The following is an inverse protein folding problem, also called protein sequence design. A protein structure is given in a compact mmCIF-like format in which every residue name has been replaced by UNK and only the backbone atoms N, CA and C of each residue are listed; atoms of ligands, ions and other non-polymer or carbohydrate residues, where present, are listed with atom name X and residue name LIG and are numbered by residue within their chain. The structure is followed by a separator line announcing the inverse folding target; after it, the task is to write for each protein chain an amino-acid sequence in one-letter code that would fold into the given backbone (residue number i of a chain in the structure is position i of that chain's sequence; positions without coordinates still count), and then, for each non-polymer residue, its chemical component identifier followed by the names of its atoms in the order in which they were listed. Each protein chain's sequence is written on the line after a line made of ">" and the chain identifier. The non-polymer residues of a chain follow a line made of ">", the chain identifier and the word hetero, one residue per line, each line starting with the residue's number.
data_IF_630181049246
#
_entry.id   IF_630181049246
#
_cell.length_a   1.000
_cell.length_b   1.000
_cell.length_c   1.000
_cell.angle_alpha   90.00
_cell.angle_beta   90.00
_cell.angle_gamma   90.00
#
_symmetry.space_group_name_H-M   'P 1'
#
loop_
_entity.id
_entity.type
_entity.pdbx_description
1 polymer ?
#
# COMPACT_ATOMS: atom_id res chain seq x y z
N UNK A 1 4.89 -25.79 -36.64
CA UNK A 1 3.37 -25.49 -37.23
C UNK A 1 3.62 -24.03 -36.34
N UNK A 2 3.30 -22.95 -37.31
CA UNK A 2 3.76 -21.34 -36.66
C UNK A 2 2.96 -20.64 -37.09
N UNK A 3 1.85 -20.64 -36.36
CA UNK A 3 0.39 -19.29 -36.32
C UNK A 3 0.85 -18.36 -35.82
N UNK A 4 0.50 -17.19 -36.56
CA UNK A 4 1.34 -16.15 -36.63
C UNK A 4 -0.61 -15.46 -36.36
N UNK A 5 -0.78 -14.61 -35.01
CA UNK A 5 -1.85 -13.70 -34.48
C UNK A 5 -1.53 -12.73 -34.39
N UNK A 6 -2.05 -11.74 -35.11
CA UNK A 6 -2.06 -10.27 -35.20
C UNK A 6 -3.42 -9.73 -34.77
N UNK A 7 -3.22 -9.17 -33.44
CA UNK A 7 -4.76 -8.86 -32.97
C UNK A 7 -4.14 -7.10 -33.20
N UNK A 8 -5.23 -6.37 -33.85
CA UNK A 8 -5.37 -5.03 -33.95
C UNK A 8 -5.37 -4.18 -32.55
N UNK A 9 -4.46 -2.74 -32.69
CA UNK A 9 -4.74 -1.97 -31.65
C UNK A 9 -6.23 -1.15 -32.34
N UNK A 10 -7.24 -1.31 -30.80
CA UNK A 10 -8.53 -0.61 -31.21
C UNK A 10 -8.00 0.77 -29.86
N UNK A 11 -8.45 2.42 -30.69
CA UNK A 11 -8.07 3.12 -29.74
C UNK A 11 -9.54 3.51 -29.49
N UNK A 12 -9.88 4.53 -28.49
CA UNK A 12 -11.05 4.40 -28.16
C UNK A 12 -11.06 6.10 -28.66
N UNK A 13 -11.69 6.59 -29.98
CA UNK A 13 -12.08 7.49 -30.84
C UNK A 13 -12.28 8.86 -29.31
N UNK A 14 -11.99 9.68 -29.29
CA UNK A 14 -11.82 11.32 -28.64
C UNK A 14 -12.65 11.91 -29.45
N UNK A 15 -13.95 12.17 -28.21
CA UNK A 15 -14.96 12.59 -29.02
C UNK A 15 -14.72 14.23 -28.56
N UNK A 16 -15.12 15.20 -29.32
CA UNK A 16 -15.23 16.71 -29.25
C UNK A 16 -16.56 17.34 -29.06
N UNK A 17 -17.16 17.97 -28.18
CA UNK A 17 -17.86 18.68 -28.06
C UNK A 17 -17.51 19.57 -27.20
N UNK A 18 -18.30 21.14 -28.23
CA UNK A 18 -17.71 22.47 -27.37
C UNK A 18 -19.45 23.20 -28.26
N UNK A 19 -19.73 24.47 -27.48
CA UNK A 19 -20.12 24.19 -26.08
C UNK A 19 -21.70 25.53 -26.32
N UNK A 20 -21.93 25.70 -24.86
CA UNK A 20 -22.92 26.32 -24.19
C UNK A 20 -24.29 26.31 -24.34
N UNK A 21 -25.22 26.77 -23.24
CA UNK A 21 -25.03 27.29 -22.47
C UNK A 21 -25.81 26.80 -21.00
N UNK A 22 -24.64 27.61 -19.41
CA UNK A 22 -25.53 28.08 -17.74
C UNK A 22 -27.11 26.62 -17.51
N UNK A 23 -26.34 25.98 -16.94
CA UNK A 23 -26.83 25.93 -15.50
C UNK A 23 -26.26 25.42 -14.19
N UNK A 24 -25.91 26.73 -12.94
CA UNK A 24 -25.64 25.98 -12.33
C UNK A 24 -25.84 24.65 -11.74
N UNK A 25 -25.08 23.66 -11.36
CA UNK A 25 -25.32 22.75 -10.45
C UNK A 25 -23.30 22.77 -9.96
N UNK A 26 -23.39 22.68 -8.85
CA UNK A 26 -22.37 22.65 -8.08
C UNK A 26 -22.24 21.15 -7.99
N UNK A 27 -21.49 20.67 -9.30
CA UNK A 27 -20.98 19.28 -9.39
C UNK A 27 -19.99 19.05 -7.96
N UNK A 28 -20.21 18.59 -6.66
CA UNK A 28 -19.07 18.03 -6.20
C UNK A 28 -18.73 16.90 -6.92
N UNK A 29 -17.78 16.98 -7.54
CA UNK A 29 -16.50 15.30 -7.95
C UNK A 29 -16.66 14.92 -6.85
N UNK A 30 -17.12 13.37 -7.08
CA UNK A 30 -16.42 12.27 -6.42
C UNK A 30 -15.20 12.82 -5.98
N UNK A 31 -14.48 13.27 -4.64
CA UNK A 31 -13.90 13.38 -4.23
C UNK A 31 -12.96 11.67 -4.19
N UNK A 32 -11.69 11.51 -4.63
CA UNK A 32 -10.98 10.21 -4.94
C UNK A 32 -10.97 9.72 -3.30
N UNK A 33 -12.45 8.86 -3.43
CA UNK A 33 -11.95 8.06 -1.94
C UNK A 33 -10.84 7.06 -2.33
N UNK A 34 -9.47 7.91 -1.66
CA UNK A 34 -8.43 7.57 -1.55
C UNK A 34 -8.74 6.37 0.28
N UNK A 35 -7.95 5.15 -0.05
CA UNK A 35 -7.98 3.66 0.88
C UNK A 35 -8.14 4.73 2.28
N UNK A 36 -8.63 4.06 3.19
CA UNK A 36 -8.78 4.53 4.56
C UNK A 36 -7.26 4.74 4.73
N UNK A 37 -6.95 6.45 5.67
CA UNK A 37 -5.89 6.18 6.27
C UNK A 37 -6.05 5.40 6.98
N UNK A 38 -4.35 4.91 7.49
CA UNK A 38 -4.39 3.42 8.41
C UNK A 38 -4.74 3.91 9.67
N UNK A 39 -5.10 2.80 10.17
CA UNK A 39 -5.24 2.73 11.71
C UNK A 39 -4.05 2.99 12.41
N UNK A 40 -3.67 3.17 12.86
CA UNK A 40 -2.05 3.49 13.83
C UNK A 40 -2.33 3.09 15.14
N UNK A 41 -2.93 3.16 15.93
CA UNK A 41 -3.65 2.66 16.89
C UNK A 41 -3.64 0.66 16.84
N UNK A 42 -4.56 0.73 15.94
CA UNK A 42 -4.48 -0.50 16.00
C UNK A 42 -3.10 -1.61 15.08
N UNK A 43 -2.14 -1.00 14.21
CA UNK A 43 -0.89 -1.33 14.26
C UNK A 43 -0.22 -1.46 15.13
N UNK A 44 0.38 -0.25 16.60
CA UNK A 44 1.06 -0.35 17.55
C UNK A 44 0.32 -1.36 18.43
N UNK A 45 -0.86 -1.71 18.40
CA UNK A 45 -1.07 -3.07 19.32
C UNK A 45 -0.41 -4.59 18.67
N UNK A 46 -0.48 -4.06 17.52
CA UNK A 46 -0.41 -5.55 16.77
C UNK A 46 1.43 -5.46 16.57
N UNK A 47 2.15 -4.34 16.43
CA UNK A 47 3.45 -3.98 16.24
C UNK A 47 4.46 -4.38 17.52
N UNK A 48 3.30 -4.47 18.63
CA UNK A 48 4.60 -4.67 19.90
C UNK A 48 5.49 -3.90 20.16
N UNK A 49 6.86 -4.16 19.91
CA UNK A 49 8.04 -3.62 20.19
C UNK A 49 8.52 -2.97 18.18
N UNK A 50 7.46 -3.02 17.26
CA UNK A 50 8.01 -2.59 16.74
C UNK A 50 6.83 -0.88 16.40
N UNK A 51 6.26 -1.10 18.04
CA UNK A 51 5.15 0.55 17.47
C UNK A 51 5.44 1.63 16.52
N UNK A 52 6.76 2.06 16.74
CA UNK A 52 7.58 3.34 15.96
C UNK A 52 7.52 3.41 14.71
N UNK A 53 7.73 2.17 14.42
CA UNK A 53 7.56 1.71 12.88
C UNK A 53 6.23 1.31 12.09
N UNK A 54 4.90 2.09 13.07
CA UNK A 54 3.41 1.95 12.32
C UNK A 54 3.61 2.63 11.03
N UNK A 55 3.82 4.47 11.66
CA UNK A 55 3.72 5.61 10.52
C UNK A 55 4.39 4.88 8.37
N UNK A 56 5.58 3.79 9.28
CA UNK A 56 6.38 3.29 7.85
C UNK A 56 5.38 2.37 7.18
N UNK A 57 4.51 1.46 8.43
CA UNK A 57 4.65 -0.02 8.14
C UNK A 57 3.41 0.19 7.84
N UNK A 58 2.43 0.60 8.49
CA UNK A 58 1.05 0.68 8.38
C UNK A 58 0.37 0.65 6.90
N UNK A 59 0.93 1.53 6.20
CA UNK A 59 0.24 1.86 4.68
C UNK A 59 0.59 0.52 3.96
N UNK A 60 1.16 -0.18 4.12
CA UNK A 60 1.40 -1.34 3.54
C UNK A 60 -0.32 -2.33 3.38
N UNK A 61 -1.04 -2.14 4.31
CA UNK A 61 -1.85 -2.78 4.60
C UNK A 61 -2.98 -1.79 4.76
N UNK A 62 -3.10 -0.78 3.77
CA UNK A 62 -4.05 0.32 3.63
C UNK A 62 -4.65 -0.02 3.03
N UNK A 63 -5.15 -0.83 1.77
CA UNK A 63 -6.01 -1.30 1.17
C UNK A 63 -7.49 -2.83 2.04
N UNK A 64 -7.13 -2.93 3.17
CA UNK A 64 -7.80 -3.93 4.09
C UNK A 64 -8.00 -2.84 5.07
N UNK A 65 -9.49 -3.66 5.79
CA UNK A 65 -10.87 -3.07 6.77
C UNK A 65 -10.49 -4.18 7.92
N UNK A 66 -10.74 -4.31 9.16
CA UNK A 66 -11.07 -4.68 10.08
C UNK A 66 -9.96 -5.73 10.68
N UNK A 67 -10.95 -6.75 10.39
CA UNK A 67 -9.42 -8.39 11.08
C UNK A 67 -8.77 -8.50 9.90
N UNK A 68 -8.98 -8.01 8.55
CA UNK A 68 -8.03 -8.25 7.44
C UNK A 68 -7.37 -7.27 7.48
N UNK A 69 -7.32 -6.24 8.51
CA UNK A 69 -6.22 -5.44 8.72
C UNK A 69 -5.40 -5.99 9.83
N UNK A 70 -5.72 -6.48 10.61
CA UNK A 70 -4.85 -6.91 11.83
C UNK A 70 -4.40 -7.83 10.90
N UNK A 71 -4.56 -9.27 10.74
CA UNK A 71 -3.98 -9.63 9.94
C UNK A 71 -3.07 -9.59 8.67
N UNK A 72 -2.63 -8.71 8.37
CA UNK A 72 -2.18 -8.17 7.68
C UNK A 72 -0.69 -7.19 8.56
N UNK A 73 -1.29 -6.21 9.43
CA UNK A 73 -0.55 -5.89 10.37
C UNK A 73 0.68 -6.86 10.68
N UNK A 74 0.13 -8.13 11.10
CA UNK A 74 0.59 -9.43 11.94
C UNK A 74 1.46 -9.67 10.85
N UNK A 75 0.97 -9.40 10.01
CA UNK A 75 2.03 -10.92 9.00
C UNK A 75 3.43 -10.06 8.78
N UNK A 76 3.23 -8.33 8.49
CA UNK A 76 3.80 -7.33 8.07
C UNK A 76 5.15 -7.82 9.59
N UNK A 77 4.57 -7.55 10.73
CA UNK A 77 5.63 -7.64 11.63
C UNK A 77 6.03 -8.98 12.23
N UNK A 78 4.99 -10.15 11.58
CA UNK A 78 5.86 -11.40 11.91
C UNK A 78 7.28 -11.66 10.60
N UNK A 79 6.78 -11.17 9.69
CA UNK A 79 7.93 -11.21 8.69
C UNK A 79 9.24 -10.29 9.05
N UNK A 80 9.22 -8.98 9.67
CA UNK A 80 9.90 -7.92 9.96
C UNK A 80 10.76 -8.93 10.90
N UNK A 81 9.98 -9.25 11.84
CA UNK A 81 10.32 -10.51 13.46
C UNK A 81 11.36 -11.82 12.84
N UNK A 82 11.08 -12.04 11.97
CA UNK A 82 11.89 -13.22 10.99
C UNK A 82 13.26 -13.21 10.18
N UNK A 83 13.33 -11.40 10.04
CA UNK A 83 14.15 -10.94 9.15
C UNK A 83 15.40 -10.98 9.83
N UNK A 84 14.86 -10.25 10.95
CA UNK A 84 15.62 -9.24 12.00
C UNK A 84 16.33 -10.56 12.47
N UNK A 85 15.92 -11.74 12.87
CA UNK A 85 15.98 -13.15 13.84
C UNK A 85 16.93 -13.76 13.06
N UNK A 86 17.25 -13.51 11.75
CA UNK A 86 18.08 -14.43 10.74
C UNK A 86 19.64 -13.18 10.68
N UNK A 87 18.92 -12.50 10.46
CA UNK A 87 19.83 -10.97 10.91
C UNK A 87 21.05 -11.50 12.10
N UNK A 88 20.62 -11.41 13.04
CA UNK A 88 21.20 -11.97 14.65
C UNK A 88 22.00 -12.67 14.37
N UNK A 89 21.15 -14.08 13.54
CA UNK A 89 22.21 -15.26 13.55
C UNK A 89 23.10 -15.59 12.87
N UNK A 90 23.38 -14.50 12.12
CA UNK A 90 24.78 -14.74 10.90
C UNK A 90 25.67 -13.39 11.73
N UNK A 91 25.62 -12.94 12.88
CA UNK A 91 25.87 -11.64 13.30
C UNK A 91 26.18 -10.35 12.90
N UNK A 92 24.90 -10.09 11.96
CA UNK A 92 24.36 -8.78 12.00
C UNK A 92 24.52 -7.59 12.35
N UNK A 93 24.91 -6.42 12.08
CA UNK A 93 24.55 -5.43 12.64
C UNK A 93 23.33 -4.36 12.38
N UNK A 94 22.71 -3.98 13.34
CA UNK A 94 21.19 -2.89 12.98
C UNK A 94 20.29 -3.93 12.54
N UNK A 95 19.87 -5.21 12.90
CA UNK A 95 19.07 -6.08 12.21
C UNK A 95 17.67 -5.60 12.40
N UNK A 96 17.25 -4.73 13.43
CA UNK A 96 16.12 -4.17 13.72
C UNK A 96 15.59 -3.23 12.37
N UNK A 97 16.35 -1.98 12.05
CA UNK A 97 16.16 -1.20 11.43
C UNK A 97 16.50 -1.66 9.80
N UNK A 98 17.24 -2.80 9.21
CA UNK A 98 17.48 -3.72 7.97
C UNK A 98 16.22 -4.17 8.22
N UNK A 99 15.30 -4.91 8.56
CA UNK A 99 14.08 -5.54 8.60
C UNK A 99 13.19 -4.79 8.81
N UNK A 100 12.73 -3.81 8.88
CA UNK A 100 11.86 -2.98 8.63
C UNK A 100 12.49 -1.89 7.61
N UNK A 101 13.40 -1.75 7.15
CA UNK A 101 13.82 -0.97 5.40
C UNK A 101 13.13 -2.14 4.55
N UNK A 102 13.14 -3.11 4.61
CA UNK A 102 13.10 -4.16 3.92
C UNK A 102 11.25 -4.53 3.47
N UNK A 103 11.06 -4.45 4.71
CA UNK A 103 8.96 -4.56 4.42
C UNK A 103 8.37 -3.53 4.31
N UNK A 104 8.86 -2.64 4.82
CA UNK A 104 8.17 -1.20 4.86
C UNK A 104 8.60 0.23 4.13
N UNK A 105 9.76 -0.59 3.49
CA UNK A 105 10.57 0.63 2.64
C UNK A 105 11.51 1.41 3.37
N UNK A 106 12.63 2.33 2.99
CA UNK A 106 13.01 3.10 3.90
C UNK A 106 12.81 4.29 4.50
N UNK A 107 13.98 4.71 5.68
CA UNK A 107 13.54 5.69 6.08
C UNK A 107 13.72 7.07 5.47
N UNK A 108 12.76 8.22 5.07
CA UNK A 108 12.34 9.43 4.59
C UNK A 108 13.14 10.59 5.37
#
# INVERSE_FOLDING_TARGET
>A
MKFSSLILMALPAVALAKPAPTSSTTSSAPQPTGPPDPDLSICEKEAGSYAEYCPRCAPQCADREGDVYEMCLNSVFMTINSIQSQCWQHGGIDCRNQAVDRVCGPRE
#
